data_IF_910634167538
#
_entry.id   IF_910634167538
#
_cell.length_a   1.000
_cell.length_b   1.000
_cell.length_c   1.000
_cell.angle_alpha   90.00
_cell.angle_beta   90.00
_cell.angle_gamma   90.00
#
_symmetry.space_group_name_H-M   'P 1'
#
loop_
_entity.id
_entity.type
_entity.pdbx_description
1 polymer ?
#
# COMPACT_ATOMS: atom_id res chain seq x y z
N UNK A 1 6.81 3.27 -16.17
CA UNK A 1 7.70 2.90 -14.70
C UNK A 1 6.92 1.88 -13.47
N UNK A 2 7.20 0.82 -13.06
CA UNK A 2 6.83 0.21 -12.48
C UNK A 2 6.58 0.83 -11.01
N UNK A 3 5.51 1.21 -10.48
CA UNK A 3 5.11 1.89 -8.88
C UNK A 3 4.48 0.90 -8.19
N UNK A 4 5.45 0.34 -7.01
CA UNK A 4 4.84 -0.09 -5.85
C UNK A 4 3.83 0.62 -4.78
N UNK A 5 2.39 0.28 -4.94
CA UNK A 5 1.90 0.95 -4.77
C UNK A 5 1.25 0.00 -2.67
N UNK A 6 2.06 0.80 -1.66
CA UNK A 6 2.46 0.79 -0.46
C UNK A 6 0.85 0.96 0.43
N UNK A 7 -0.01 0.80 0.57
CA UNK A 7 -1.57 1.09 1.42
C UNK A 7 -1.80 1.09 2.53
N UNK A 8 -1.76 1.73 3.71
CA UNK A 8 -2.12 1.64 4.65
C UNK A 8 -2.29 2.51 5.55
N UNK A 9 -2.47 2.15 6.99
CA UNK A 9 -2.99 3.19 7.86
C UNK A 9 -1.86 4.07 8.40
N UNK A 10 -0.71 3.57 8.79
CA UNK A 10 0.26 3.92 9.04
C UNK A 10 0.35 5.02 10.15
N UNK A 11 -0.15 4.12 11.42
CA UNK A 11 -0.50 4.80 12.21
C UNK A 11 0.49 4.93 13.68
N UNK A 12 1.62 5.02 13.69
CA UNK A 12 2.41 5.60 13.37
C UNK A 12 3.19 4.73 12.00
N UNK A 13 3.98 5.27 10.93
CA UNK A 13 4.70 4.52 10.14
C UNK A 13 6.11 4.34 10.93
N UNK A 14 7.07 3.15 10.35
CA UNK A 14 8.03 2.56 11.50
C UNK A 14 8.64 1.81 10.82
N UNK A 15 9.99 1.86 11.52
CA UNK A 15 11.24 1.01 10.60
C UNK A 15 10.82 -0.05 9.68
N UNK A 16 10.22 -0.97 10.25
CA UNK A 16 9.52 -1.79 9.21
C UNK A 16 8.36 -2.05 7.85
N UNK A 17 8.13 -0.63 7.99
CA UNK A 17 7.13 -0.06 7.06
C UNK A 17 8.91 0.08 5.72
N UNK A 18 9.40 1.12 6.29
CA UNK A 18 10.63 1.35 5.75
C UNK A 18 11.43 0.21 5.41
N UNK A 19 11.83 -0.80 5.99
CA UNK A 19 13.22 -2.04 5.49
C UNK A 19 12.09 -2.65 4.24
N UNK A 20 10.74 -2.96 4.07
CA UNK A 20 10.13 -3.59 3.19
C UNK A 20 10.38 -2.87 1.90
N UNK A 21 9.59 -1.18 2.07
CA UNK A 21 9.92 -0.37 1.13
C UNK A 21 11.15 -0.31 0.26
N UNK A 22 12.36 -0.40 1.27
CA UNK A 22 13.92 -0.57 0.76
C UNK A 22 14.49 -1.79 0.24
N UNK A 23 13.62 -2.98 0.62
CA UNK A 23 13.61 -4.22 0.27
C UNK A 23 13.19 -4.50 -1.36
N UNK A 24 11.67 -3.51 -1.77
CA UNK A 24 10.88 -4.04 -2.99
C UNK A 24 12.06 -3.37 -4.22
N UNK A 25 12.29 -1.97 -3.89
CA UNK A 25 13.65 -0.87 -4.60
C UNK A 25 14.85 -1.75 -4.87
N UNK A 26 15.36 -2.25 -3.75
CA UNK A 26 16.73 -3.04 -4.08
C UNK A 26 16.93 -4.00 -5.08
N UNK A 27 15.74 -5.32 -5.03
CA UNK A 27 15.24 -6.07 -5.51
C UNK A 27 15.36 -5.73 -6.55
N UNK A 28 15.04 -4.62 -7.32
CA UNK A 28 13.84 -4.12 -8.71
C UNK A 28 12.80 -4.32 -8.85
N UNK A 29 11.84 -4.95 -8.06
CA UNK A 29 10.83 -5.25 -8.08
C UNK A 29 9.72 -3.92 -8.31
N UNK A 30 10.30 -2.55 -8.08
CA UNK A 30 9.44 -1.72 -9.03
C UNK A 30 10.72 -0.45 -9.09
N UNK A 31 10.04 0.68 -10.00
CA UNK A 31 11.12 1.31 -9.68
C UNK A 31 11.25 2.97 -8.61
N UNK A 32 9.79 2.52 -8.21
CA UNK A 32 9.42 4.16 -7.51
C UNK A 32 8.22 3.11 -6.23
N UNK A 33 8.24 3.55 -4.82
CA UNK A 33 7.35 2.98 -4.15
C UNK A 33 6.42 3.94 -3.69
N UNK A 34 4.90 3.64 -3.53
CA UNK A 34 4.35 4.49 -2.92
C UNK A 34 3.54 4.35 -1.77
N UNK A 35 3.58 5.44 -0.48
CA UNK A 35 2.59 5.46 0.57
C UNK A 35 1.66 5.87 0.55
N UNK A 36 0.82 5.35 0.00
CA UNK A 36 -0.85 5.50 0.61
C UNK A 36 -0.91 5.90 1.83
N UNK A 37 -1.39 6.19 1.83
CA UNK A 37 -1.85 6.70 3.24
C UNK A 37 -3.31 6.49 3.57
N UNK A 38 -3.58 5.70 4.25
CA UNK A 38 -5.46 5.09 3.67
C UNK A 38 -6.35 6.13 4.87
N UNK A 39 -7.68 6.04 4.29
CA UNK A 39 -8.35 7.16 5.19
C UNK A 39 -9.18 5.86 6.11
N UNK A 40 -9.55 6.28 7.01
CA UNK A 40 -10.32 5.05 7.89
C UNK A 40 -11.10 4.49 7.32
N UNK A 41 -11.30 3.24 7.40
CA UNK A 41 -12.01 2.07 7.33
C UNK A 41 -13.72 2.48 8.00
N UNK A 42 -14.45 2.82 7.28
CA UNK A 42 -15.46 2.58 8.57
C UNK A 42 -16.01 1.82 9.27
N UNK A 43 -16.28 0.41 8.93
CA UNK A 43 -16.23 -0.57 9.68
C UNK A 43 -15.29 -0.87 11.05
N UNK A 44 -14.28 -0.68 11.21
CA UNK A 44 -13.09 -0.35 12.32
C UNK A 44 -13.69 0.62 12.87
N UNK A 45 -14.59 0.15 13.67
CA UNK A 45 -15.19 1.24 15.05
C UNK A 45 -13.94 1.68 15.60
N UNK A 46 -12.98 1.14 16.21
CA UNK A 46 -12.32 1.14 17.60
C UNK A 46 -10.83 1.04 17.53
N UNK A 47 -10.26 1.42 16.22
CA UNK A 47 -8.78 2.26 16.47
C UNK A 47 -8.63 3.56 16.08
N UNK A 48 -8.00 4.18 17.57
CA UNK A 48 -7.76 5.46 17.52
C UNK A 48 -6.42 5.78 16.51
N UNK A 49 -6.96 6.29 15.51
CA UNK A 49 -6.29 6.68 14.44
C UNK A 49 -5.88 8.25 14.62
N UNK A 50 -4.69 8.50 14.32
CA UNK A 50 -4.40 9.66 14.38
C UNK A 50 -5.32 10.42 13.07
N UNK A 51 -5.40 11.46 13.39
CA UNK A 51 -6.26 12.40 11.96
C UNK A 51 -5.22 12.24 10.78
N UNK A 52 -5.91 11.94 9.34
CA UNK A 52 -5.46 11.44 7.70
C UNK A 52 -4.29 12.58 8.08
N UNK A 53 -3.72 13.79 8.20
CA UNK A 53 -3.00 14.37 7.58
C UNK A 53 -1.73 14.30 8.83
N UNK A 54 -2.11 14.40 9.91
CA UNK A 54 -1.00 14.16 11.03
C UNK A 54 -0.32 12.60 10.62
N UNK A 55 -0.59 11.75 9.98
CA UNK A 55 -0.41 10.25 9.60
C UNK A 55 0.47 10.33 8.17
N UNK A 56 -0.05 10.96 7.15
CA UNK A 56 0.62 11.55 5.79
C UNK A 56 1.85 12.31 6.62
N UNK A 57 1.82 13.26 7.32
CA UNK A 57 3.28 13.91 7.71
C UNK A 57 4.46 13.43 8.11
N UNK A 58 3.71 12.31 8.66
CA UNK A 58 4.52 11.54 9.47
C UNK A 58 5.30 10.36 8.33
N UNK A 59 4.41 9.98 7.76
CA UNK A 59 5.01 9.16 6.29
C UNK A 59 6.18 9.94 5.37
N UNK A 60 5.78 11.71 5.70
CA UNK A 60 6.53 12.18 4.58
C UNK A 60 8.21 12.27 5.12
N UNK A 61 8.38 12.67 6.84
CA UNK A 61 9.30 12.84 7.92
C UNK A 61 10.40 11.36 7.51
N UNK A 62 9.33 10.47 7.70
CA UNK A 62 9.93 9.02 7.59
C UNK A 62 11.04 8.58 6.19
N UNK A 63 10.51 9.36 5.27
CA UNK A 63 11.03 8.88 3.75
C UNK A 63 12.02 9.96 3.19
N UNK A 64 11.92 11.45 4.43
CA UNK A 64 12.39 12.54 3.30
C UNK A 64 13.93 12.42 2.83
N UNK A 65 14.36 11.20 2.87
CA UNK A 65 16.51 11.03 2.06
C UNK A 65 16.18 9.42 1.45
N UNK A 66 14.95 9.12 1.36
CA UNK A 66 14.98 7.71 0.75
C UNK A 66 14.28 7.87 -0.72
N UNK A 67 15.62 7.39 -1.74
CA UNK A 67 15.11 7.54 -3.25
C UNK A 67 14.22 6.64 -3.86
N UNK A 68 13.26 7.47 -4.24
CA UNK A 68 12.92 6.32 -5.08
C UNK A 68 11.32 5.93 -3.95
N UNK A 69 11.09 6.48 -2.72
CA UNK A 69 9.87 6.56 -2.08
C UNK A 69 9.46 7.75 -2.32
N UNK A 70 7.62 7.33 -2.16
CA UNK A 70 6.72 8.93 -2.32
C UNK A 70 6.14 8.76 -1.45
N UNK A 71 5.21 9.71 -0.55
CA UNK A 71 4.28 9.49 0.33
C UNK A 71 3.07 9.86 -0.77
N UNK A 72 1.56 9.46 -0.27
CA UNK A 72 0.60 9.94 -1.04
C UNK A 72 -0.54 10.24 -0.23
N UNK A 73 -1.38 11.18 -0.75
CA UNK A 73 -2.85 11.10 0.05
C UNK A 73 -4.38 10.89 -0.82
N UNK A 74 -3.76 10.22 -2.05
CA UNK A 74 -4.18 9.96 -3.26
C UNK A 74 -5.55 9.52 -2.46
N UNK A 75 -5.55 8.10 -1.80
CA UNK A 75 -7.29 8.33 -1.18
C UNK A 75 -8.31 8.81 -0.23
N UNK A 76 -7.23 9.78 0.03
CA UNK A 76 -8.07 10.75 0.71
C UNK A 76 -9.15 11.51 -0.22
N UNK A 77 -9.09 11.63 -1.67
CA UNK A 77 -10.13 12.02 -2.64
C UNK A 77 -10.61 11.31 -3.28
N UNK A 78 -10.49 10.12 -2.98
CA UNK A 78 -11.77 9.12 -3.25
C UNK A 78 -12.87 9.13 -2.68
N UNK A 79 -14.07 8.33 -3.46
CA UNK A 79 -15.20 7.77 -2.77
C UNK A 79 -15.52 6.68 -1.75
N UNK A 80 -15.72 7.13 -0.70
CA UNK A 80 -15.92 6.07 0.51
C UNK A 80 -17.15 5.18 0.68
N UNK A 81 -17.06 3.90 1.22
CA UNK A 81 -16.17 3.24 1.46
C UNK A 81 -14.46 2.96 -0.01
N UNK A 82 -13.76 2.93 -0.09
CA UNK A 82 -12.11 3.04 -0.88
C UNK A 82 -11.74 1.35 -0.83
N UNK A 83 -12.22 0.97 -2.30
CA UNK A 83 -11.53 -0.57 -2.30
C UNK A 83 -10.73 -0.46 -3.04
N UNK A 84 -9.00 -1.38 -2.69
CA UNK A 84 -7.92 -1.57 -3.24
C UNK A 84 -8.12 -0.98 -4.81
N UNK A 85 -8.69 -1.95 -5.79
CA UNK A 85 -9.23 -1.95 -6.98
C UNK A 85 -9.19 -0.65 -7.64
N UNK A 86 -10.64 0.52 -6.82
CA UNK A 86 -11.02 1.18 -7.60
C UNK A 86 -9.74 2.41 -7.11
N UNK A 87 -8.92 2.18 -6.35
CA UNK A 87 -7.67 2.72 -6.11
C UNK A 87 -6.72 2.88 -6.81
N UNK A 88 -6.47 1.62 -7.28
CA UNK A 88 -5.39 0.90 -8.62
C UNK A 88 -6.07 1.57 -9.84
N UNK A 89 -6.75 1.37 -10.25
CA UNK A 89 -8.22 2.30 -11.60
C UNK A 89 -7.56 3.77 -11.41
N UNK A 90 -7.80 4.26 -10.41
CA UNK A 90 -7.79 5.60 -10.65
C UNK A 90 -6.19 5.94 -10.37
N UNK A 91 -5.60 5.72 -10.34
CA UNK A 91 -4.39 5.58 -9.95
C UNK A 91 -3.79 5.16 -12.10
N UNK A 92 -4.01 4.19 -12.55
CA UNK A 92 -4.07 3.95 -13.58
C UNK A 92 -5.08 4.94 -14.76
N UNK A 93 -5.66 5.59 -14.06
CA UNK A 93 -6.40 6.82 -15.25
C UNK A 93 -5.68 8.23 -14.90
N UNK A 94 -5.03 8.17 -13.50
CA UNK A 94 -4.15 9.49 -13.31
C UNK A 94 -2.60 9.55 -13.97
N UNK A 95 -2.38 8.31 -14.09
CA UNK A 95 -1.13 8.58 -14.27
C UNK A 95 -0.04 6.70 -15.44
N UNK A 96 -1.57 7.43 -16.19
CA UNK A 96 -0.92 6.63 -17.75
C UNK A 96 0.10 5.69 -18.17
N UNK A 97 1.17 6.73 -17.59
CA UNK A 97 2.61 6.41 -18.23
C UNK A 97 3.35 5.58 -17.48
N UNK A 98 2.29 5.07 -16.31
CA UNK A 98 3.09 4.28 -14.99
C UNK A 98 2.12 2.86 -15.27
N UNK A 99 3.17 1.85 -14.89
CA UNK A 99 2.35 0.35 -14.22
C UNK A 99 2.13 0.15 -12.58
N UNK A 100 1.43 -0.06 -12.53
CA UNK A 100 0.98 -0.21 -10.39
C UNK A 100 0.76 -1.44 -10.23
N UNK A 101 1.98 -2.05 -9.29
CA UNK A 101 1.81 -3.36 -8.25
C UNK A 101 1.07 -3.03 -7.25
N UNK A 102 0.47 -4.05 -6.70
CA UNK A 102 -0.12 -4.33 -5.28
C UNK A 102 1.10 -4.97 -4.35
N UNK A 103 1.72 -3.94 -3.25
CA UNK A 103 2.55 -4.18 -2.16
C UNK A 103 1.63 -5.14 -1.13
N UNK A 104 1.55 -6.31 -0.49
CA UNK A 104 0.98 -6.73 0.85
C UNK A 104 1.63 -7.50 1.62
N UNK A 105 1.81 -7.64 2.58
CA UNK A 105 1.79 -8.24 3.97
C UNK A 105 1.98 -10.04 3.31
N UNK A 106 2.19 -10.89 4.00
CA UNK A 106 1.33 -12.40 3.77
C UNK A 106 0.28 -12.57 4.73
N UNK A 107 0.34 -11.68 6.14
CA UNK A 107 -0.82 -10.94 6.56
C UNK A 107 -2.20 -11.06 6.16
N UNK A 108 -1.92 -10.14 5.16
CA UNK A 108 -3.11 -9.33 4.04
C UNK A 108 -3.78 -10.80 2.79
N UNK A 109 -2.32 -11.86 2.47
CA UNK A 109 -2.54 -12.83 1.40
C UNK A 109 -3.54 -13.54 1.98
N UNK A 110 -3.51 -14.12 3.37
CA UNK A 110 -4.33 -15.18 3.70
C UNK A 110 -5.62 -14.67 3.53
N UNK A 111 -6.14 -13.51 3.95
CA UNK A 111 -7.13 -12.75 3.50
C UNK A 111 -7.90 -12.19 2.09
N UNK A 112 -6.61 -12.17 1.37
CA UNK A 112 -6.89 -11.52 -0.20
C UNK A 112 -8.18 -11.89 -0.74
N UNK A 113 -8.19 -12.98 -1.49
CA UNK A 113 -9.55 -14.18 -1.83
C UNK A 113 -10.95 -13.33 -1.18
N UNK A 114 -10.74 -12.53 -0.49
CA UNK A 114 -11.83 -11.60 0.27
C UNK A 114 -12.48 -10.29 -0.07
N UNK A 115 -11.05 -9.51 -0.69
CA UNK A 115 -10.96 -8.49 -0.86
C UNK A 115 -11.85 -8.18 -2.08
N UNK A 116 -12.50 -7.24 -2.33
CA UNK A 116 -14.19 -6.83 -3.47
C UNK A 116 -12.94 -6.90 -5.06
N UNK A 117 -12.98 -7.86 -5.67
CA UNK A 117 -12.34 -7.91 -6.84
C UNK A 117 -11.03 -8.31 -6.96
N UNK A 118 -10.91 -9.24 -5.74
CA UNK A 118 -9.20 -9.73 -5.62
C UNK A 118 -9.17 -10.35 -7.02
N UNK A 119 -9.28 -10.71 -7.98
CA UNK A 119 -8.94 -12.12 -8.89
C UNK A 119 -8.50 -10.47 -10.06
N UNK A 120 -9.59 -9.80 -10.43
CA UNK A 120 -8.99 -8.43 -11.39
C UNK A 120 -7.90 -7.75 -10.50
N UNK A 121 -7.49 -7.37 -9.36
CA UNK A 121 -6.07 -6.94 -8.85
C UNK A 121 -5.16 -7.83 -9.21
N UNK A 122 -5.21 -9.37 -9.32
CA UNK A 122 -3.86 -9.75 -9.59
C UNK A 122 -3.49 -9.70 -11.02
N UNK A 123 -4.68 -10.04 -11.82
CA UNK A 123 -4.88 -9.62 -13.30
C UNK A 123 -4.45 -8.99 -13.93
N UNK A 124 -5.10 -7.55 -13.56
CA UNK A 124 -4.78 -6.18 -14.23
C UNK A 124 -3.29 -5.65 -13.55
N UNK A 125 -2.88 -6.10 -12.30
CA UNK A 125 -1.98 -4.89 -11.21
C UNK A 125 -0.77 -5.79 -10.90
N UNK A 126 -1.17 -7.19 -10.88
CA UNK A 126 -0.46 -7.92 -9.79
C UNK A 126 0.03 -7.61 -8.38
N UNK A 127 0.59 -8.53 -7.50
CA UNK A 127 1.03 -8.74 -6.43
C UNK A 127 2.98 -8.46 -5.88
N UNK A 128 3.25 -7.78 -5.21
CA UNK A 128 4.29 -8.07 -4.40
C UNK A 128 3.95 -8.57 -2.84
N UNK A 129 4.30 -9.68 -2.44
CA UNK A 129 4.02 -9.87 -1.06
C UNK A 129 4.95 -10.00 -0.33
N UNK A 130 5.36 -9.47 0.58
CA UNK A 130 6.51 -10.03 1.58
C UNK A 130 6.06 -10.83 2.69
N UNK A 131 6.89 -11.79 2.98
CA UNK A 131 7.23 -12.41 4.02
C UNK A 131 6.58 -11.88 5.40
N UNK A 132 6.05 -12.32 6.29
CA UNK A 132 5.61 -12.19 7.66
C UNK A 132 6.03 -13.23 8.32
N UNK A 133 6.79 -13.28 9.51
CA UNK A 133 7.11 -14.96 10.41
C UNK A 133 5.67 -15.42 10.71
N UNK A 134 5.10 -15.06 11.15
CA UNK A 134 3.86 -16.13 11.60
C UNK A 134 2.76 -16.77 10.33
N UNK A 135 2.77 -16.26 8.69
CA UNK A 135 2.10 -16.39 7.96
C UNK A 135 2.98 -16.69 6.76
N UNK A 136 3.96 -17.03 6.73
CA UNK A 136 4.66 -17.81 5.41
C UNK A 136 4.09 -18.97 4.74
N UNK A 137 4.42 -18.98 3.67
CA UNK A 137 3.24 -20.11 2.84
C UNK A 137 4.04 -21.48 3.60
N UNK A 138 4.90 -21.48 4.63
CA UNK A 138 5.05 -23.03 4.83
C UNK A 138 4.13 -23.05 5.66
N UNK A 139 3.49 -22.09 6.90
CA UNK A 139 2.34 -22.70 7.41
C UNK A 139 1.03 -22.32 7.32
N UNK A 140 1.12 -22.27 6.02
CA UNK A 140 -0.46 -22.83 5.42
C UNK A 140 -0.74 -23.60 4.54
#
# INVERSE_FOLDING_TARGET
MQIAIFSGSFNPIHNGHLAIAREVLTQGAADELWFLVSPRNPLKKNIDLLPEAERLKMVKLAIENEPGMKASDFEFHLPRPTFTINTLEKLRENYPEHQFKLLIGGDNLVIFHKWFEYKRIIDEFGLIVYPRPDFDAENL
#
